data_IF_465887014905
#
_entry.id   IF_465887014905
#
_cell.length_a   1.000
_cell.length_b   1.000
_cell.length_c   1.000
_cell.angle_alpha   90.00
_cell.angle_beta   90.00
_cell.angle_gamma   90.00
#
_symmetry.space_group_name_H-M   'P 1'
#
loop_
_entity.id
_entity.type
_entity.pdbx_description
1 polymer ?
#
# COMPACT_ATOMS: atom_id res chain seq x y z
N UNK A 1 -27.74 74.54 -10.09
CA UNK A 1 -27.91 74.68 -11.27
C UNK A 1 -26.64 73.82 -12.44
N UNK A 2 -27.07 72.59 -13.29
CA UNK A 2 -26.98 71.88 -14.47
C UNK A 2 -25.01 71.85 -14.37
N UNK A 3 -24.92 70.76 -14.35
CA UNK A 3 -25.24 69.88 -15.54
C UNK A 3 -23.94 69.90 -16.43
N UNK A 4 -23.08 68.85 -17.28
CA UNK A 4 -22.24 68.92 -17.72
C UNK A 4 -20.63 69.06 -17.49
N UNK A 5 -19.96 67.80 -17.44
CA UNK A 5 -19.08 67.05 -18.52
C UNK A 5 -19.12 65.82 -17.87
N UNK A 6 -20.01 64.66 -17.80
CA UNK A 6 -20.13 63.53 -18.06
C UNK A 6 -20.61 63.49 -19.40
N UNK A 7 -19.49 63.35 -20.17
CA UNK A 7 -19.76 62.87 -22.16
C UNK A 7 -18.48 62.85 -22.48
N UNK A 8 -18.42 61.61 -23.38
CA UNK A 8 -17.11 61.02 -23.87
C UNK A 8 -16.06 60.40 -22.84
N UNK A 9 -16.35 59.60 -22.12
CA UNK A 9 -16.02 58.26 -23.23
C UNK A 9 -16.74 56.98 -22.37
N UNK A 10 -18.42 57.14 -22.09
CA UNK A 10 -19.03 56.06 -21.71
C UNK A 10 -19.46 55.24 -22.82
N UNK A 11 -19.48 55.42 -24.34
CA UNK A 11 -19.69 54.81 -25.52
C UNK A 11 -18.83 53.68 -26.49
N UNK A 12 -18.15 53.51 -25.56
CA UNK A 12 -16.93 52.31 -26.60
C UNK A 12 -16.41 51.25 -25.59
N UNK A 13 -17.23 50.88 -24.54
CA UNK A 13 -17.57 49.93 -23.95
C UNK A 13 -18.81 48.96 -23.18
N UNK A 14 -19.63 49.59 -23.79
CA UNK A 14 -20.96 48.68 -24.13
C UNK A 14 -20.54 47.44 -24.68
N UNK A 15 -20.73 46.00 -23.94
CA UNK A 15 -20.28 45.05 -24.59
C UNK A 15 -20.93 44.52 -25.49
N UNK A 16 -20.52 44.65 -26.71
CA UNK A 16 -21.29 44.11 -27.85
C UNK A 16 -21.84 42.87 -27.43
N UNK A 17 -21.96 42.73 -26.48
CA UNK A 17 -22.67 41.32 -26.14
C UNK A 17 -24.53 41.32 -26.40
N UNK A 18 -24.98 42.03 -27.33
CA UNK A 18 -26.33 42.18 -27.50
C UNK A 18 -27.02 42.20 -29.33
N UNK A 19 -25.90 41.46 -30.12
CA UNK A 19 -25.80 41.58 -31.79
C UNK A 19 -25.88 39.71 -31.80
N UNK A 20 -25.82 39.02 -31.04
CA UNK A 20 -25.87 37.42 -31.26
C UNK A 20 -27.60 36.86 -30.39
N UNK A 21 -28.07 37.12 -31.23
CA UNK A 21 -29.71 36.43 -30.69
C UNK A 21 -29.65 34.98 -30.27
N UNK A 22 -28.46 34.12 -30.14
CA UNK A 22 -28.44 32.69 -30.34
C UNK A 22 -27.72 32.58 -29.11
N UNK A 23 -28.68 31.43 -28.32
CA UNK A 23 -27.62 31.13 -27.40
C UNK A 23 -27.88 29.34 -26.58
N UNK A 24 -27.56 28.73 -25.80
CA UNK A 24 -27.95 27.51 -25.43
C UNK A 24 -28.79 27.66 -24.43
N UNK A 25 -29.54 27.14 -24.55
CA UNK A 25 -30.65 26.75 -23.80
C UNK A 25 -30.80 25.97 -22.46
N UNK A 26 -30.28 24.63 -22.94
CA UNK A 26 -29.73 23.55 -22.55
C UNK A 26 -28.58 22.69 -23.27
N UNK A 27 -27.44 22.40 -22.09
CA UNK A 27 -26.48 21.65 -22.24
C UNK A 27 -26.31 20.45 -21.53
N UNK A 28 -26.72 19.19 -21.83
CA UNK A 28 -26.91 18.24 -21.18
C UNK A 28 -25.71 17.40 -21.97
N UNK A 29 -25.14 16.90 -20.57
CA UNK A 29 -23.69 16.09 -21.13
C UNK A 29 -23.67 14.98 -20.17
N UNK A 30 -23.65 13.50 -20.54
CA UNK A 30 -23.38 12.39 -20.13
C UNK A 30 -22.27 11.32 -20.26
N UNK A 31 -21.36 11.51 -19.50
CA UNK A 31 -19.81 10.91 -19.33
C UNK A 31 -20.61 9.17 -19.21
N UNK A 32 -20.67 7.98 -19.68
CA UNK A 32 -20.31 6.62 -19.72
C UNK A 32 -18.59 6.41 -19.27
N UNK A 33 -18.44 6.05 -18.03
CA UNK A 33 -17.20 5.80 -17.41
C UNK A 33 -16.88 4.45 -18.09
N UNK A 34 -15.11 3.62 -18.22
CA UNK A 34 -15.05 2.98 -18.26
C UNK A 34 -13.63 2.41 -18.07
N UNK A 35 -12.69 1.51 -17.83
CA UNK A 35 -11.73 1.26 -17.62
C UNK A 35 -10.67 1.81 -18.44
N UNK A 36 -10.87 1.64 -19.55
CA UNK A 36 -9.63 2.30 -20.97
C UNK A 36 -10.22 3.49 -21.92
N UNK A 37 -11.31 4.35 -21.52
CA UNK A 37 -12.45 4.54 -21.80
C UNK A 37 -13.28 5.60 -21.60
N UNK A 38 -13.50 6.46 -21.88
CA UNK A 38 -15.35 6.60 -21.90
C UNK A 38 -15.90 7.24 -23.01
N UNK A 39 -17.50 7.16 -23.03
CA UNK A 39 -18.56 7.45 -24.10
C UNK A 39 -18.97 8.80 -23.17
N UNK A 40 -19.38 9.70 -24.45
CA UNK A 40 -20.15 10.93 -24.15
C UNK A 40 -21.31 10.77 -24.81
N UNK A 41 -21.93 11.34 -24.94
CA UNK A 41 -23.25 11.79 -24.93
C UNK A 41 -24.16 12.95 -24.49
N UNK A 42 -23.54 14.18 -25.47
CA UNK A 42 -24.22 15.28 -25.61
C UNK A 42 -25.45 15.81 -26.33
N UNK A 43 -26.39 16.65 -25.51
CA UNK A 43 -27.45 17.53 -26.04
C UNK A 43 -27.16 18.52 -25.73
N UNK A 44 -27.14 19.77 -26.97
CA UNK A 44 -27.29 21.07 -27.09
C UNK A 44 -28.66 21.50 -27.65
N UNK A 45 -29.16 22.36 -26.58
CA UNK A 45 -30.28 23.52 -27.35
C UNK A 45 -29.96 24.57 -27.30
N UNK A 46 -30.36 24.86 -29.30
CA UNK A 46 -29.88 26.32 -29.41
C UNK A 46 -30.89 26.82 -29.39
N UNK A 47 -30.91 28.17 -28.90
CA UNK A 47 -32.36 28.60 -29.27
C UNK A 47 -32.23 30.77 -29.81
N UNK A 48 -33.10 30.77 -30.90
CA UNK A 48 -32.66 32.57 -31.01
C UNK A 48 -34.05 33.09 -30.36
N UNK A 49 -33.46 34.30 -29.39
CA UNK A 49 -34.60 35.18 -29.18
C UNK A 49 -34.24 36.93 -29.55
N UNK A 50 -33.43 36.86 -29.85
CA UNK A 50 -32.92 38.63 -30.37
C UNK A 50 -32.62 38.37 -32.00
N UNK A 51 -32.16 39.43 -32.43
CA UNK A 51 -32.37 40.25 -33.96
C UNK A 51 -30.99 39.48 -34.94
N UNK A 52 -30.78 39.01 -36.05
CA UNK A 52 -32.00 38.65 -36.46
C UNK A 52 -32.87 37.77 -36.41
N UNK A 53 -34.07 37.88 -37.44
CA UNK A 53 -35.31 36.92 -37.36
C UNK A 53 -34.63 35.68 -37.63
N UNK A 54 -33.83 34.97 -38.19
CA UNK A 54 -33.02 34.04 -38.66
C UNK A 54 -31.61 34.18 -38.24
N UNK A 55 -30.83 33.61 -37.23
CA UNK A 55 -29.05 33.25 -36.90
C UNK A 55 -29.21 32.31 -37.87
N UNK A 56 -27.93 32.28 -39.00
CA UNK A 56 -27.56 31.41 -39.75
C UNK A 56 -25.77 31.54 -39.20
N UNK A 57 -25.10 30.93 -39.01
CA UNK A 57 -23.76 31.00 -38.22
C UNK A 57 -23.50 29.48 -38.17
N UNK A 58 -21.82 29.68 -38.01
CA UNK A 58 -20.97 28.38 -37.87
C UNK A 58 -20.81 28.25 -36.44
N UNK A 59 -20.98 27.57 -35.70
CA UNK A 59 -20.48 27.06 -34.21
C UNK A 59 -19.67 25.77 -34.04
N UNK A 60 -18.45 26.02 -33.27
CA UNK A 60 -17.51 25.16 -33.03
C UNK A 60 -17.27 24.92 -31.99
N UNK A 61 -17.62 23.34 -31.27
CA UNK A 61 -17.34 22.44 -30.24
C UNK A 61 -15.86 21.98 -30.38
N UNK A 62 -14.91 22.49 -29.41
CA UNK A 62 -13.41 21.88 -29.20
C UNK A 62 -13.76 20.35 -28.27
N UNK A 63 -13.62 19.43 -28.43
CA UNK A 63 -13.77 18.02 -27.87
C UNK A 63 -12.19 17.34 -27.63
N UNK A 64 -11.02 17.95 -27.51
CA UNK A 64 -10.13 17.63 -26.78
C UNK A 64 -9.50 15.88 -28.54
N UNK A 65 -9.11 14.84 -27.18
CA UNK A 65 -8.94 13.76 -28.90
C UNK A 65 -10.35 12.68 -28.68
N UNK A 66 -11.65 13.46 -29.04
CA UNK A 66 -12.25 12.97 -29.69
C UNK A 66 -12.14 11.74 -30.85
N UNK A 67 -12.56 10.57 -30.79
CA UNK A 67 -13.07 9.73 -31.59
C UNK A 67 -14.21 9.05 -31.73
N UNK A 68 -14.68 8.42 -32.61
CA UNK A 68 -16.43 7.83 -33.16
C UNK A 68 -16.86 8.54 -33.11
N UNK A 69 -16.88 10.15 -33.53
CA UNK A 69 -18.02 11.18 -33.56
C UNK A 69 -19.27 11.44 -34.26
N UNK A 70 -20.06 10.73 -33.99
CA UNK A 70 -21.18 10.68 -34.15
C UNK A 70 -22.25 11.99 -34.06
N UNK A 71 -23.01 12.78 -35.17
CA UNK A 71 -23.90 14.00 -35.08
C UNK A 71 -25.00 13.70 -35.27
N UNK A 72 -25.74 14.36 -34.76
CA UNK A 72 -27.68 14.54 -35.33
C UNK A 72 -28.54 15.63 -34.96
N UNK A 73 -29.33 16.27 -35.57
CA UNK A 73 -30.08 16.92 -35.52
C UNK A 73 -30.67 17.50 -37.08
N UNK A 74 -31.31 18.81 -36.97
CA UNK A 74 -32.02 18.99 -38.47
C UNK A 74 -31.23 20.21 -39.15
N UNK A 75 -31.19 19.87 -40.17
CA UNK A 75 -30.27 21.03 -41.26
C UNK A 75 -28.41 21.57 -40.31
N UNK A 76 -27.47 20.55 -40.82
CA UNK A 76 -26.13 21.07 -40.73
C UNK A 76 -25.12 20.65 -41.26
N UNK A 77 -24.05 21.07 -41.87
CA UNK A 77 -22.74 20.34 -42.37
C UNK A 77 -21.91 20.50 -41.06
N UNK A 78 -21.34 18.80 -41.28
CA UNK A 78 -20.32 19.04 -40.11
C UNK A 78 -18.62 19.09 -41.12
N UNK A 79 -17.99 19.43 -40.75
CA UNK A 79 -16.38 19.19 -41.24
C UNK A 79 -15.79 18.61 -40.09
N UNK A 80 -15.29 17.51 -40.51
CA UNK A 80 -13.70 16.67 -39.31
C UNK A 80 -12.87 17.46 -40.01
N UNK A 81 -11.77 17.60 -38.76
CA UNK A 81 -10.81 18.11 -38.82
C UNK A 81 -9.81 17.07 -38.15
N UNK A 82 -8.70 16.64 -38.44
CA UNK A 82 -7.96 15.72 -37.49
C UNK A 82 -7.75 16.16 -35.88
N UNK A 83 -8.03 17.90 -35.90
CA UNK A 83 -7.99 18.50 -34.65
C UNK A 83 -9.02 17.96 -33.84
N UNK A 84 -10.11 17.72 -34.03
CA UNK A 84 -11.47 17.42 -33.40
C UNK A 84 -12.05 18.16 -32.66
N UNK A 85 -12.10 19.46 -33.54
CA UNK A 85 -12.65 20.19 -33.90
C UNK A 85 -14.09 19.67 -34.83
N UNK A 86 -15.42 20.33 -33.88
CA UNK A 86 -16.61 20.04 -34.40
C UNK A 86 -17.03 21.56 -35.12
N UNK A 87 -17.29 21.18 -36.29
CA UNK A 87 -18.11 22.86 -36.87
C UNK A 87 -19.10 22.43 -37.18
N UNK A 88 -20.13 23.16 -36.93
CA UNK A 88 -21.47 22.93 -37.17
C UNK A 88 -22.13 24.17 -37.64
N UNK A 89 -22.96 24.18 -38.60
CA UNK A 89 -23.33 25.23 -39.39
C UNK A 89 -25.03 25.03 -38.78
N UNK A 90 -25.33 26.39 -37.85
CA UNK A 90 -26.71 26.54 -37.42
C UNK A 90 -27.80 27.38 -38.34
N UNK A 91 -28.90 26.83 -37.94
CA UNK A 91 -29.96 28.12 -38.74
C UNK A 91 -31.14 27.83 -38.04
N UNK A 92 -31.52 28.92 -37.62
CA UNK A 92 -31.97 29.00 -36.03
C UNK A 92 -33.03 30.36 -36.13
N UNK A 93 -34.25 29.75 -36.48
CA UNK A 93 -35.65 30.48 -36.62
C UNK A 93 -35.90 31.52 -35.36
N UNK A 94 -36.15 32.73 -35.30
CA UNK A 94 -36.39 33.40 -33.45
C UNK A 94 -37.58 33.00 -33.20
N UNK A 95 -37.71 32.67 -31.89
CA UNK A 95 -38.88 31.65 -31.06
C UNK A 95 -38.92 30.57 -31.64
N UNK A 96 -37.84 29.39 -32.59
CA UNK A 96 -37.60 28.53 -32.51
C UNK A 96 -36.17 27.81 -31.61
N UNK A 97 -36.00 26.79 -31.25
CA UNK A 97 -34.85 25.72 -31.12
C UNK A 97 -34.38 24.53 -31.97
N UNK A 98 -33.48 24.75 -32.01
CA UNK A 98 -32.61 23.28 -32.86
C UNK A 98 -31.71 22.73 -31.94
N UNK A 99 -31.93 21.25 -31.83
CA UNK A 99 -31.21 20.60 -31.00
C UNK A 99 -30.35 19.90 -31.69
N UNK A 100 -29.07 19.62 -31.24
CA UNK A 100 -27.82 18.68 -31.55
C UNK A 100 -27.48 17.53 -30.68
N UNK A 101 -27.68 16.64 -31.32
CA UNK A 101 -26.71 15.28 -30.44
C UNK A 101 -25.70 14.96 -30.51
N UNK A 102 -24.47 14.61 -29.88
CA UNK A 102 -23.34 14.35 -29.98
C UNK A 102 -23.18 13.01 -29.25
N UNK A 103 -22.52 12.05 -30.24
CA UNK A 103 -22.15 10.96 -29.21
C UNK A 103 -20.47 10.32 -29.61
N UNK A 104 -19.78 10.70 -28.29
CA UNK A 104 -18.28 10.51 -28.61
C UNK A 104 -17.56 9.67 -28.12
N UNK A 105 -16.20 9.26 -28.23
CA UNK A 105 -15.46 8.39 -27.48
C UNK A 105 -14.21 9.05 -27.07
N UNK A 106 -13.78 8.98 -25.74
CA UNK A 106 -12.42 9.53 -25.21
C UNK A 106 -11.54 9.01 -24.08
N UNK A 107 -10.44 9.44 -24.41
CA UNK A 107 -9.47 8.27 -23.56
C UNK A 107 -8.41 9.08 -22.85
N UNK A 108 -8.61 10.64 -23.51
CA UNK A 108 -7.68 11.34 -22.39
C UNK A 108 -7.44 12.05 -21.48
N UNK A 109 -8.61 11.64 -20.38
CA UNK A 109 -8.62 12.17 -19.23
C UNK A 109 -8.71 10.99 -17.90
N UNK A 110 -8.71 9.49 -18.74
CA UNK A 110 -8.13 8.53 -17.48
C UNK A 110 -6.85 8.25 -16.93
N UNK A 111 -7.06 7.99 -15.69
CA UNK A 111 -5.29 8.00 -15.05
C UNK A 111 -6.02 6.29 -14.20
N UNK A 112 -5.01 5.50 -14.38
CA UNK A 112 -5.42 4.27 -13.82
C UNK A 112 -4.06 3.80 -12.95
N UNK A 113 -4.66 3.84 -11.21
CA UNK A 113 -3.54 3.71 -10.65
C UNK A 113 -3.91 2.13 -9.63
N UNK A 114 -3.52 1.27 -9.74
CA UNK A 114 -3.49 0.27 -9.15
C UNK A 114 -5.06 -0.52 -8.98
N UNK A 115 -5.73 -0.57 -10.24
CA UNK A 115 -7.27 -0.65 -9.87
C UNK A 115 -8.56 0.42 -9.49
N UNK A 116 -7.84 1.57 -9.51
CA UNK A 116 -8.81 2.53 -9.02
C UNK A 116 -8.22 3.73 -10.10
N UNK A 117 -9.39 4.43 -11.30
CA UNK A 117 -9.23 4.83 -11.72
C UNK A 117 -9.86 6.48 -11.80
N UNK A 118 -9.02 7.30 -12.25
CA UNK A 118 -9.24 8.83 -12.09
C UNK A 118 -9.75 9.41 -13.27
N UNK A 119 -10.96 10.20 -13.06
CA UNK A 119 -11.45 10.79 -14.21
C UNK A 119 -11.12 12.35 -13.92
N UNK A 120 -10.28 12.96 -14.56
CA UNK A 120 -9.82 14.45 -14.13
C UNK A 120 -9.53 15.37 -15.31
N UNK A 121 -9.91 16.22 -15.36
CA UNK A 121 -10.47 16.70 -16.54
C UNK A 121 -11.15 18.20 -16.31
N UNK A 122 -11.68 18.88 -17.87
CA UNK A 122 -12.58 19.67 -18.09
C UNK A 122 -14.05 18.94 -18.51
N UNK A 123 -15.16 18.51 -17.14
CA UNK A 123 -16.33 17.96 -17.74
C UNK A 123 -16.88 18.97 -18.36
N UNK A 124 -17.20 19.80 -18.48
CA UNK A 124 -17.51 21.04 -19.45
C UNK A 124 -16.43 21.83 -20.02
N UNK A 125 -16.20 21.62 -21.47
CA UNK A 125 -15.84 22.53 -22.44
C UNK A 125 -15.87 24.07 -21.90
N UNK A 126 -14.79 25.27 -22.45
CA UNK A 126 -14.72 26.44 -22.52
C UNK A 126 -16.34 26.81 -23.73
N UNK A 127 -16.93 28.03 -23.12
CA UNK A 127 -17.58 28.50 -24.61
C UNK A 127 -18.07 29.80 -24.47
N UNK A 128 -18.29 30.24 -25.67
CA UNK A 128 -18.32 32.10 -25.92
C UNK A 128 -19.86 32.04 -26.50
N UNK A 129 -20.85 31.40 -25.69
CA UNK A 129 -22.42 31.89 -25.52
C UNK A 129 -22.74 31.54 -24.46
N UNK A 130 -24.02 32.64 -24.35
CA UNK A 130 -24.66 32.44 -23.43
C UNK A 130 -25.00 30.99 -23.00
N UNK A 131 -25.01 30.85 -21.66
CA UNK A 131 -25.74 29.36 -21.77
C UNK A 131 -26.61 29.55 -20.53
N UNK A 132 -28.02 29.14 -20.26
CA UNK A 132 -28.60 29.09 -19.54
C UNK A 132 -28.78 28.18 -18.43
N UNK A 133 -28.51 26.54 -19.14
CA UNK A 133 -28.70 25.55 -18.01
C UNK A 133 -28.11 24.32 -18.42
N UNK A 134 -26.95 23.67 -17.77
CA UNK A 134 -25.98 22.96 -18.05
C UNK A 134 -26.59 21.61 -16.95
N UNK A 135 -26.57 20.25 -17.44
CA UNK A 135 -26.57 19.30 -16.56
C UNK A 135 -25.08 18.02 -17.04
N UNK A 136 -24.61 17.69 -16.06
CA UNK A 136 -23.51 17.28 -16.39
C UNK A 136 -24.09 15.71 -15.10
N UNK A 137 -23.93 14.39 -16.16
CA UNK A 137 -23.91 13.56 -15.57
C UNK A 137 -22.71 12.45 -15.97
N UNK A 138 -22.31 11.52 -14.92
CA UNK A 138 -21.31 10.46 -14.63
C UNK A 138 -22.16 9.69 -14.52
N UNK A 139 -21.67 8.30 -15.23
CA UNK A 139 -22.86 6.71 -14.90
C UNK A 139 -21.10 5.82 -14.63
N UNK A 140 -21.07 4.85 -13.82
CA UNK A 140 -20.15 4.05 -13.23
C UNK A 140 -20.46 3.07 -14.19
N UNK A 141 -19.26 1.98 -14.65
CA UNK A 141 -19.44 1.03 -15.07
C UNK A 141 -20.22 -0.02 -14.43
N UNK A 142 -21.19 -1.29 -14.35
CA UNK A 142 -21.66 -2.29 -13.45
C UNK A 142 -20.16 -2.54 -12.35
N UNK A 143 -20.76 -2.34 -11.51
CA UNK A 143 -20.48 -2.85 -9.88
C UNK A 143 -19.18 -1.89 -9.77
N UNK A 144 -18.96 -1.33 -10.61
CA UNK A 144 -18.50 0.42 -10.12
C UNK A 144 -18.86 1.20 -8.88
N UNK A 145 -18.16 1.83 -8.11
CA UNK A 145 -18.64 2.63 -6.79
C UNK A 145 -17.35 3.86 -7.23
N UNK A 146 -18.17 5.52 -7.18
CA UNK A 146 -17.45 6.28 -6.70
C UNK A 146 -16.46 6.29 -5.22
N UNK A 147 -15.14 6.79 -5.51
CA UNK A 147 -14.44 6.93 -4.57
C UNK A 147 -14.44 8.73 -3.65
N UNK A 148 -12.92 9.15 -4.08
CA UNK A 148 -12.61 10.20 -3.88
C UNK A 148 -13.69 11.73 -5.16
N UNK A 149 -14.49 12.42 -4.72
CA UNK A 149 -15.24 13.34 -5.78
C UNK A 149 -14.94 14.56 -5.62
N UNK A 150 -14.53 15.05 -6.48
CA UNK A 150 -14.31 16.96 -6.92
C UNK A 150 -14.54 17.94 -8.02
N UNK A 151 -15.49 18.64 -7.64
CA UNK A 151 -15.97 19.16 -6.65
C UNK A 151 -17.32 18.20 -6.32
N UNK A 152 -17.46 18.27 -4.74
CA UNK A 152 -18.22 17.10 -3.75
C UNK A 152 -19.34 17.09 -4.71
N UNK A 153 -19.54 16.31 -5.07
CA UNK A 153 -21.84 15.75 -5.14
C UNK A 153 -21.71 14.39 -4.26
N UNK A 154 -22.77 14.13 -4.36
CA UNK A 154 -23.23 12.88 -3.55
C UNK A 154 -23.73 11.96 -4.83
N UNK A 155 -23.10 10.86 -4.81
CA UNK A 155 -23.52 9.54 -5.77
C UNK A 155 -24.82 9.00 -5.25
N UNK A 156 -25.37 8.32 -6.33
CA UNK A 156 -26.92 7.84 -5.78
C UNK A 156 -27.16 6.66 -7.02
N UNK A 157 -27.15 5.59 -6.26
CA UNK A 157 -26.89 4.16 -6.87
C UNK A 157 -28.20 4.13 -7.70
N UNK A 158 -28.39 3.31 -8.84
CA UNK A 158 -29.53 3.16 -9.84
C UNK A 158 -28.61 1.45 -10.54
N UNK A 159 -29.59 0.74 -9.87
CA UNK A 159 -29.18 -0.90 -10.43
C UNK A 159 -28.08 -1.31 -9.74
N UNK A 160 -27.02 -2.00 -10.79
CA UNK A 160 -25.58 -2.08 -10.75
C UNK A 160 -24.78 -0.66 -10.83
N UNK A 161 -25.16 0.38 -10.94
CA UNK A 161 -23.99 1.80 -11.34
C UNK A 161 -24.39 2.73 -9.91
N UNK A 162 -23.64 3.50 -10.19
CA UNK A 162 -23.22 4.74 -9.37
C UNK A 162 -23.73 5.59 -10.66
N UNK A 163 -24.27 6.65 -10.26
CA UNK A 163 -24.52 8.09 -10.43
C UNK A 163 -24.51 8.89 -9.98
N UNK A 164 -23.49 10.39 -10.64
CA UNK A 164 -22.97 11.45 -9.90
C UNK A 164 -23.60 12.54 -11.12
N UNK A 165 -24.06 13.78 -10.43
CA UNK A 165 -24.92 14.62 -11.37
C UNK A 165 -24.16 16.36 -10.46
N UNK A 166 -24.18 17.18 -11.37
CA UNK A 166 -24.08 18.25 -11.37
C UNK A 166 -24.88 18.93 -12.13
N UNK A 167 -25.73 20.19 -11.87
CA UNK A 167 -26.38 21.25 -12.16
C UNK A 167 -26.56 22.18 -12.16
N UNK A 168 -26.82 23.42 -13.18
CA UNK A 168 -26.83 24.48 -12.86
C UNK A 168 -27.59 25.23 -13.73
N UNK A 169 -28.20 26.59 -12.92
CA UNK A 169 -28.96 27.40 -13.67
C UNK A 169 -28.70 28.24 -14.45
N UNK A 170 -27.89 29.19 -14.82
CA UNK A 170 -27.56 29.80 -15.35
C UNK A 170 -28.28 31.05 -15.22
N UNK A 171 -28.28 32.36 -14.33
CA UNK A 171 -29.41 33.73 -14.47
C UNK A 171 -28.84 34.63 -15.23
N UNK A 172 -29.20 35.36 -16.08
CA UNK A 172 -28.71 36.57 -16.97
C UNK A 172 -27.22 37.12 -16.33
N UNK A 173 -26.34 37.35 -17.50
CA UNK A 173 -25.06 38.45 -17.73
C UNK A 173 -23.99 37.52 -17.93
N UNK A 174 -23.70 36.22 -17.77
CA UNK A 174 -22.33 35.51 -18.09
C UNK A 174 -22.70 34.83 -19.74
N UNK A 175 -21.98 35.75 -20.16
CA UNK A 175 -21.42 35.67 -21.53
C UNK A 175 -20.70 34.39 -22.32
N UNK A 176 -19.96 34.05 -21.15
CA UNK A 176 -18.93 32.45 -21.70
C UNK A 176 -18.55 32.27 -20.61
N UNK A 177 -18.57 30.89 -20.21
CA UNK A 177 -17.88 30.28 -19.56
C UNK A 177 -16.55 29.68 -19.84
N UNK A 178 -15.85 30.88 -19.50
CA UNK A 178 -14.11 31.24 -19.58
C UNK A 178 -13.30 29.88 -19.05
N UNK A 179 -13.49 29.46 -17.85
CA UNK A 179 -12.77 28.56 -17.47
C UNK A 179 -13.08 27.06 -17.37
N UNK A 180 -14.45 26.65 -17.91
CA UNK A 180 -15.13 25.42 -18.04
C UNK A 180 -15.23 25.27 -16.74
N UNK A 181 -15.62 23.67 -16.44
CA UNK A 181 -16.16 22.64 -15.18
C UNK A 181 -14.70 21.58 -14.61
N UNK A 182 -13.94 22.07 -14.18
CA UNK A 182 -12.79 21.13 -13.86
C UNK A 182 -13.95 20.03 -12.66
N UNK A 183 -12.98 18.43 -13.15
CA UNK A 183 -13.67 17.78 -11.92
C UNK A 183 -12.15 16.71 -12.14
N UNK A 184 -11.90 16.03 -10.47
CA UNK A 184 -11.33 14.67 -10.44
C UNK A 184 -11.92 14.39 -9.73
N UNK A 185 -12.58 13.02 -10.05
CA UNK A 185 -13.88 11.75 -9.84
C UNK A 185 -13.20 10.52 -9.88
N UNK A 186 -12.75 9.52 -9.09
CA UNK A 186 -12.31 8.47 -8.87
C UNK A 186 -13.86 7.70 -8.59
N UNK A 187 -13.15 6.19 -9.11
CA UNK A 187 -14.16 5.48 -9.40
C UNK A 187 -13.70 3.45 -9.17
N UNK A 188 -13.79 2.80 -9.06
CA UNK A 188 -13.15 1.37 -8.47
C UNK A 188 -14.33 0.61 -8.62
N UNK A 189 -13.85 -0.52 -8.18
CA UNK A 189 -14.50 -2.04 -8.09
C UNK A 189 -14.68 -2.10 -6.27
N UNK A 190 -14.28 -1.10 -5.33
CA UNK A 190 -14.65 -0.87 -3.90
C UNK A 190 -14.82 -1.68 -3.12
N UNK A 191 -16.05 -2.44 -3.82
CA UNK A 191 -16.48 -3.66 -2.92
C UNK A 191 -15.40 -4.88 -2.92
N UNK A 192 -15.21 -5.09 -3.93
CA UNK A 192 -13.70 -6.24 -4.15
C UNK A 192 -12.37 -5.41 -3.53
N UNK A 193 -12.22 -4.28 -3.89
CA UNK A 193 -10.72 -3.61 -3.03
C UNK A 193 -11.05 -3.63 -1.28
N UNK A 194 -11.86 -3.59 -1.17
CA UNK A 194 -12.40 -3.03 0.51
C UNK A 194 -12.48 -4.40 1.06
N UNK A 195 -13.15 -5.90 0.47
CA UNK A 195 -13.09 -7.21 0.74
C UNK A 195 -11.65 -7.51 0.84
N UNK A 196 -10.59 -7.45 -0.16
CA UNK A 196 -9.39 -7.49 -0.39
C UNK A 196 -8.06 -6.78 1.06
N UNK A 197 -8.40 -5.83 0.88
CA UNK A 197 -7.86 -5.30 1.91
C UNK A 197 -7.81 -5.04 3.32
N UNK A 198 -9.45 -5.92 3.66
CA UNK A 198 -9.70 -6.14 4.64
C UNK A 198 -9.21 -7.44 5.14
N UNK A 199 -8.91 -7.84 4.66
CA UNK A 199 -8.37 -9.90 4.61
C UNK A 199 -6.94 -9.01 4.57
N UNK A 200 -6.06 -8.55 3.85
CA UNK A 200 -4.78 -7.65 3.71
C UNK A 200 -4.29 -7.34 5.42
N UNK A 201 -5.14 -6.64 6.07
CA UNK A 201 -5.17 -5.72 6.96
C UNK A 201 -5.22 -6.71 8.11
N UNK A 202 -5.91 -7.95 8.71
CA UNK A 202 -6.58 -8.59 9.25
C UNK A 202 -5.04 -9.55 9.46
N UNK A 203 -4.43 -10.07 8.31
CA UNK A 203 -2.98 -10.97 8.70
C UNK A 203 -2.12 -10.69 8.72
N UNK A 204 -1.92 -8.95 8.86
CA UNK A 204 -0.88 -7.92 9.22
C UNK A 204 -1.05 -7.80 11.01
N UNK A 205 -2.47 -7.63 10.86
CA UNK A 205 -2.32 -7.22 12.64
C UNK A 205 -2.18 -9.07 13.19
N UNK A 206 -2.59 -9.78 12.68
CA UNK A 206 -2.29 -11.38 13.55
C UNK A 206 -0.67 -11.50 13.51
N UNK A 207 0.16 -11.00 12.24
CA UNK A 207 1.52 -10.78 12.09
C UNK A 207 1.99 -10.15 13.57
N UNK A 208 1.82 -8.79 13.44
CA UNK A 208 1.44 -7.63 14.55
C UNK A 208 1.68 -8.13 15.76
N UNK A 209 0.31 -9.20 16.27
CA UNK A 209 0.15 -9.27 17.65
C UNK A 209 1.40 -10.60 17.72
N UNK A 210 1.79 -11.52 16.77
CA UNK A 210 2.47 -12.55 17.13
C UNK A 210 4.05 -11.22 17.27
N UNK A 211 4.74 -10.33 16.61
CA UNK A 211 6.08 -10.28 16.81
C UNK A 211 5.66 -9.35 18.06
N UNK A 212 4.53 -8.76 18.82
CA UNK A 212 5.04 -7.84 20.36
C UNK A 212 4.81 -8.98 21.04
N UNK A 213 4.17 -10.05 20.86
CA UNK A 213 4.60 -11.37 22.16
C UNK A 213 5.78 -11.57 22.03
N UNK A 214 6.57 -11.70 21.30
CA UNK A 214 7.71 -12.30 21.02
C UNK A 214 8.97 -11.25 21.33
N UNK A 215 8.56 -10.15 21.27
CA UNK A 215 9.11 -8.89 21.66
C UNK A 215 9.40 -8.33 23.09
N UNK A 216 7.59 -8.79 23.78
CA UNK A 216 7.55 -8.71 25.03
C UNK A 216 8.01 -9.95 25.87
N UNK A 217 8.24 -10.98 25.68
CA UNK A 217 8.78 -12.26 25.90
C UNK A 217 10.75 -11.72 26.04
N UNK A 218 10.71 -11.39 24.90
CA UNK A 218 12.66 -10.94 24.89
C UNK A 218 12.74 -9.58 25.90
N UNK A 219 11.73 -8.63 26.14
CA UNK A 219 12.10 -7.78 26.93
C UNK A 219 12.15 -7.89 28.53
N UNK A 220 11.15 -9.07 29.33
CA UNK A 220 10.93 -9.87 30.38
C UNK A 220 12.27 -10.43 30.68
N UNK A 221 12.81 -11.44 29.72
CA UNK A 221 14.40 -12.04 29.95
C UNK A 221 15.33 -10.96 30.16
N UNK A 222 15.11 -9.68 29.34
CA UNK A 222 16.35 -8.80 29.17
C UNK A 222 16.12 -7.92 30.58
N UNK A 223 15.24 -7.69 31.14
CA UNK A 223 14.84 -7.34 32.90
C UNK A 223 15.69 -8.14 33.62
N UNK A 224 15.23 -9.61 33.61
CA UNK A 224 16.55 -11.00 34.48
C UNK A 224 17.77 -10.60 34.08
N UNK A 225 18.32 -10.23 33.28
CA UNK A 225 19.84 -9.48 32.46
C UNK A 225 20.23 -7.96 33.57
N UNK A 226 19.29 -7.69 33.90
CA UNK A 226 19.70 -6.05 34.35
C UNK A 226 19.76 -5.20 33.25
N UNK A 227 19.20 -5.09 32.24
CA UNK A 227 19.63 -4.87 30.80
C UNK A 227 19.27 -3.33 30.40
N UNK A 228 19.78 -2.34 29.69
CA UNK A 228 19.10 -0.85 29.60
C UNK A 228 17.77 -1.02 28.79
N UNK A 229 16.93 -1.06 29.14
CA UNK A 229 15.60 -1.31 28.39
C UNK A 229 14.91 -0.02 27.68
N UNK A 230 15.38 1.10 27.66
CA UNK A 230 14.69 2.31 27.77
C UNK A 230 14.44 2.98 26.05
N UNK A 231 15.10 2.34 25.00
CA UNK A 231 14.92 2.18 23.70
C UNK A 231 13.77 1.33 23.48
N UNK A 232 14.38 0.41 24.25
CA UNK A 232 13.44 -0.91 23.34
C UNK A 232 11.83 -1.11 24.06
N UNK A 233 11.62 -0.34 25.40
CA UNK A 233 10.23 -0.40 25.73
C UNK A 233 9.72 1.27 24.95
N UNK A 234 10.23 2.20 24.71
CA UNK A 234 10.01 3.35 23.82
C UNK A 234 9.37 2.64 22.50
N UNK A 235 9.66 1.72 21.85
CA UNK A 235 9.81 1.50 20.35
C UNK A 235 8.30 0.12 20.81
N UNK A 236 8.33 -0.53 21.59
CA UNK A 236 7.33 -1.80 22.23
C UNK A 236 6.36 -0.90 22.76
N UNK A 237 6.37 0.30 22.57
CA UNK A 237 4.75 1.41 23.28
C UNK A 237 4.26 2.08 21.87
N UNK A 238 5.37 2.21 21.11
CA UNK A 238 4.72 2.55 19.98
C UNK A 238 4.04 1.33 19.27
N UNK A 239 4.91 0.19 19.37
CA UNK A 239 4.21 -0.87 18.66
C UNK A 239 2.86 -1.10 18.98
N UNK A 240 2.46 -1.12 20.20
CA UNK A 240 1.36 -1.13 21.16
C UNK A 240 0.19 -0.29 20.14
N UNK A 241 0.65 1.27 20.48
CA UNK A 241 -0.51 1.96 20.05
C UNK A 241 -0.68 1.75 18.56
N UNK A 242 0.27 1.62 17.78
CA UNK A 242 -0.26 1.39 16.01
C UNK A 242 -0.96 -0.29 16.08
N UNK A 243 -0.61 -0.86 16.92
CA UNK A 243 -2.18 -2.11 16.96
C UNK A 243 -3.10 -1.96 17.48
N UNK A 244 -3.32 -0.93 18.42
CA UNK A 244 -4.59 -0.72 18.70
C UNK A 244 -5.37 0.23 17.76
N UNK A 245 -4.32 1.41 17.08
CA UNK A 245 -5.37 2.28 16.24
C UNK A 245 -5.46 0.85 14.75
N UNK A 246 -4.68 0.60 14.30
CA UNK A 246 -5.11 -0.89 13.40
C UNK A 246 -6.40 -1.43 13.72
N UNK A 247 -6.13 -1.85 15.04
CA UNK A 247 -7.92 -3.03 15.36
C UNK A 247 -8.59 -1.59 15.19
N UNK A 248 -8.84 -0.67 15.34
CA UNK A 248 -10.05 0.27 15.68
C UNK A 248 -10.20 0.90 14.17
N UNK A 249 -8.98 0.97 13.25
CA UNK A 249 -9.62 1.34 11.68
C UNK A 249 -10.11 -0.35 11.13
N UNK A 250 -10.03 -1.03 11.44
CA UNK A 250 -10.34 -2.46 11.21
C UNK A 250 -11.78 -2.77 11.35
N UNK A 251 -12.18 -2.52 12.59
CA UNK A 251 -13.43 -2.23 13.13
C UNK A 251 -14.98 -1.17 12.31
N UNK A 252 -13.85 -0.19 12.14
CA UNK A 252 -14.50 0.73 11.41
C UNK A 252 -14.60 0.60 9.68
N UNK A 253 -13.68 -0.23 9.11
CA UNK A 253 -13.98 -0.96 7.64
C UNK A 253 -15.11 -1.76 7.85
N UNK A 254 -14.98 -2.85 8.90
CA UNK A 254 -16.27 -4.00 8.95
C UNK A 254 -17.37 -3.07 8.82
N UNK A 255 -17.48 -1.89 9.62
CA UNK A 255 -19.06 -1.25 10.13
C UNK A 255 -19.21 -0.64 8.36
N UNK A 256 -18.56 -0.23 7.96
CA UNK A 256 -18.69 0.89 6.55
C UNK A 256 -19.13 -0.07 5.67
N UNK A 257 -18.51 -1.50 5.70
CA UNK A 257 -18.78 -2.60 5.01
C UNK A 257 -20.01 -3.00 4.99
N UNK A 258 -20.27 -3.72 6.19
CA UNK A 258 -21.57 -4.37 6.77
C UNK A 258 -22.33 -3.59 7.16
N UNK A 259 -22.94 -2.37 7.66
CA UNK A 259 -24.04 -1.61 7.72
C UNK A 259 -24.16 -0.79 7.16
N UNK A 260 -23.37 0.20 6.52
CA UNK A 260 -23.25 1.59 5.49
C UNK A 260 -23.40 1.15 3.89
N UNK A 261 -22.49 -0.02 3.95
CA UNK A 261 -22.36 -0.43 2.54
C UNK A 261 -21.87 0.64 1.52
N UNK A 262 -20.72 1.41 2.34
CA UNK A 262 -19.84 2.18 1.75
C UNK A 262 -18.63 2.14 1.53
N UNK A 263 -18.15 1.23 0.51
CA UNK A 263 -17.16 0.26 0.06
C UNK A 263 -16.15 1.25 0.06
N UNK A 264 -16.29 2.57 -1.06
CA UNK A 264 -14.99 3.35 -0.49
C UNK A 264 -14.17 3.61 0.70
N UNK A 265 -15.35 4.10 1.99
CA UNK A 265 -14.73 4.19 3.39
C UNK A 265 -14.27 2.77 3.86
N UNK A 266 -14.89 1.80 3.32
CA UNK A 266 -14.39 0.33 4.10
C UNK A 266 -13.18 0.43 3.68
N UNK A 267 -12.86 0.37 2.04
CA UNK A 267 -11.62 0.53 1.99
C UNK A 267 -10.34 1.21 2.17
N UNK A 268 -10.34 2.52 2.72
CA UNK A 268 -9.79 3.67 3.32
C UNK A 268 -9.24 3.00 4.67
N UNK A 269 -10.33 2.69 5.64
CA UNK A 269 -10.08 2.35 6.49
C UNK A 269 -9.64 0.84 6.78
N UNK A 270 -9.38 -0.13 5.66
CA UNK A 270 -8.83 -1.37 5.96
C UNK A 270 -7.29 -1.02 5.28
N UNK A 271 -6.87 -0.04 4.42
CA UNK A 271 -5.75 0.21 3.96
C UNK A 271 -5.26 1.05 4.79
N UNK A 272 -5.76 1.81 5.91
CA UNK A 272 -5.40 2.55 6.79
C UNK A 272 -4.93 1.74 8.61
N UNK A 273 -5.98 0.63 8.12
CA UNK A 273 -5.76 -0.36 9.22
C UNK A 273 -4.95 -1.30 8.93
N UNK A 274 -4.18 -1.77 7.89
CA UNK A 274 -2.95 -2.22 7.14
C UNK A 274 -1.97 -1.46 7.45
N UNK A 275 -1.98 -0.32 7.02
CA UNK A 275 -0.42 0.36 7.60
C UNK A 275 -0.05 0.34 8.84
N UNK A 276 -1.13 0.69 9.87
CA UNK A 276 -0.65 0.65 11.65
C UNK A 276 -0.21 -0.46 11.73
N UNK A 277 -0.68 -1.34 11.31
CA UNK A 277 -0.07 -2.93 11.52
C UNK A 277 1.02 -3.04 11.22
N UNK A 278 1.44 -2.74 9.63
CA UNK A 278 2.81 -3.23 9.50
C UNK A 278 3.81 -2.08 10.25
N UNK A 279 3.35 -0.92 10.68
CA UNK A 279 4.26 -0.23 11.12
C UNK A 279 4.09 -0.70 12.99
N UNK A 280 3.05 -0.92 13.53
CA UNK A 280 2.81 -1.79 15.03
C UNK A 280 4.38 -3.40 14.59
N UNK A 281 4.29 -4.56 13.95
CA UNK A 281 4.68 -5.39 13.51
C UNK A 281 6.60 -5.00 13.29
N UNK A 282 7.00 -3.59 12.14
CA UNK A 282 8.24 -3.65 12.35
C UNK A 282 8.89 -2.53 13.96
N UNK A 283 7.96 -1.99 14.57
CA UNK A 283 8.48 -1.08 15.85
C UNK A 283 8.92 -2.67 16.97
N UNK A 284 7.80 -3.63 17.22
CA UNK A 284 8.04 -4.57 18.03
C UNK A 284 9.34 -5.62 16.98
N UNK A 285 9.44 -5.65 16.20
CA UNK A 285 10.83 -6.31 15.90
C UNK A 285 12.38 -5.55 15.75
N UNK A 286 11.74 -4.09 16.30
CA UNK A 286 13.16 -3.31 16.24
C UNK A 286 12.98 -3.07 18.39
N UNK A 287 12.04 -3.35 18.84
CA UNK A 287 11.83 -3.43 19.96
C UNK A 287 12.45 -4.69 20.64
N UNK A 288 12.31 -5.77 20.14
CA UNK A 288 13.06 -7.27 20.08
C UNK A 288 14.43 -7.09 20.13
N UNK A 289 14.65 -6.63 18.62
CA UNK A 289 16.49 -6.60 18.33
C UNK A 289 16.85 -5.61 19.21
N UNK A 290 16.57 -4.61 19.91
CA UNK A 290 17.47 -3.78 20.50
C UNK A 290 16.86 -4.22 22.47
N UNK A 291 16.47 -4.78 22.68
CA UNK A 291 16.64 -6.19 23.79
C UNK A 291 17.38 -6.98 23.92
N UNK A 292 17.62 -7.67 22.79
CA UNK A 292 18.33 -8.54 22.72
C UNK A 292 19.92 -8.32 22.85
N UNK A 293 20.25 -6.88 22.23
CA UNK A 293 21.44 -6.25 21.89
C UNK A 293 21.78 -6.11 23.35
N UNK A 294 20.80 -5.31 24.09
CA UNK A 294 21.18 -5.02 25.56
C UNK A 294 21.44 -6.23 26.59
N UNK A 295 20.98 -7.28 25.92
CA UNK A 295 21.35 -8.44 26.78
C UNK A 295 22.71 -9.52 26.73
N UNK A 296 23.27 -8.88 25.65
CA UNK A 296 24.04 -9.08 25.14
C UNK A 296 25.18 -8.51 25.81
N UNK A 297 25.15 -7.09 26.03
CA UNK A 297 26.02 -6.28 26.18
C UNK A 297 25.93 -6.02 28.23
N UNK A 298 24.81 -6.60 28.78
CA UNK A 298 25.11 -6.94 30.12
C UNK A 298 25.36 -7.87 30.13
N UNK A 299 25.34 -9.19 29.71
CA UNK A 299 26.48 -10.03 29.81
C UNK A 299 27.71 -10.38 29.47
N UNK A 300 28.37 -9.59 28.47
CA UNK A 300 29.76 -8.98 28.08
C UNK A 300 30.24 -8.55 29.61
N UNK A 301 29.66 -7.57 29.97
CA UNK A 301 29.51 -6.45 31.37
C UNK A 301 29.78 -7.35 32.72
N UNK A 302 28.91 -8.66 32.65
CA UNK A 302 28.89 -9.38 33.74
C UNK A 302 30.20 -9.86 33.65
N UNK A 303 30.42 -10.66 32.47
CA UNK A 303 31.81 -11.80 32.02
C UNK A 303 32.71 -10.92 32.11
N UNK A 304 33.20 -9.63 32.12
CA UNK A 304 33.87 -8.61 32.40
C UNK A 304 34.46 -8.60 33.31
N UNK A 305 33.52 -8.24 34.25
CA UNK A 305 33.46 -7.99 35.64
C UNK A 305 34.22 -9.50 36.43
N UNK A 306 33.54 -10.55 36.15
CA UNK A 306 34.14 -11.89 36.63
C UNK A 306 35.54 -12.06 36.36
N UNK A 307 35.89 -11.80 35.27
CA UNK A 307 37.43 -11.66 35.02
C UNK A 307 37.90 -10.92 35.44
N UNK A 308 38.05 -9.67 36.02
CA UNK A 308 38.70 -8.72 36.97
C UNK A 308 38.49 -9.03 38.55
N UNK A 309 37.85 -10.33 38.77
CA UNK A 309 37.33 -10.57 40.30
C UNK A 309 38.46 -11.62 40.46
N UNK A 310 38.87 -12.70 40.00
CA UNK A 310 39.61 -14.01 39.82
C UNK A 310 41.10 -13.18 40.07
N UNK A 311 41.33 -12.79 41.44
CA UNK A 311 42.92 -12.77 41.73
C UNK A 311 44.02 -13.40 40.95
N UNK A 312 44.86 -12.70 40.43
CA UNK A 312 46.27 -13.41 39.92
C UNK A 312 46.54 -14.75 40.91
N UNK A 313 46.93 -15.84 40.87
CA UNK A 313 47.33 -16.93 41.72
C UNK A 313 49.12 -15.97 41.29
N UNK A 314 49.02 -16.35 43.16
CA UNK A 314 50.73 -15.87 43.13
C UNK A 314 51.42 -16.86 42.99
N UNK A 315 52.35 -17.12 41.68
CA UNK A 315 53.17 -18.12 41.34
C UNK A 315 53.98 -18.40 42.53
N UNK A 316 54.75 -19.04 42.96
CA UNK A 316 55.76 -19.38 43.63
C UNK A 316 56.69 -19.42 42.41
N UNK A 317 57.73 -18.82 42.22
CA UNK A 317 58.38 -19.14 41.22
C UNK A 317 59.64 -20.13 41.54
N UNK A 318 59.76 -21.70 40.74
CA UNK A 318 60.71 -22.19 40.48
C UNK A 318 61.38 -22.04 39.27
N UNK A 319 62.58 -21.03 39.37
CA UNK A 319 63.52 -20.47 38.74
C UNK A 319 63.75 -22.08 37.62
N UNK A 320 63.48 -21.67 35.91
CA UNK A 320 64.62 -22.17 35.11
C UNK A 320 64.35 -21.07 33.87
N UNK A 321 65.59 -20.73 33.43
CA UNK A 321 65.83 -19.78 32.00
C UNK A 321 65.24 -19.77 30.92
N UNK A 322 65.48 -17.76 30.54
CA UNK A 322 64.70 -17.32 29.52
C UNK A 322 65.33 -18.65 28.31
N UNK A 323 64.08 -18.52 27.34
CA UNK A 323 64.37 -18.16 25.64
C UNK A 323 63.67 -16.93 25.26
N UNK A 324 63.75 -16.25 24.55
CA UNK A 324 62.85 -15.26 23.93
C UNK A 324 62.68 -15.43 23.01
N UNK A 325 61.16 -14.75 22.29
CA UNK A 325 60.34 -14.53 21.26
C UNK A 325 59.76 -15.59 20.56
N UNK A 326 58.33 -15.37 20.53
CA UNK A 326 57.61 -14.74 19.76
C UNK A 326 57.02 -15.51 18.30
N UNK A 327 56.37 -16.09 17.97
CA UNK A 327 55.20 -16.16 16.98
C UNK A 327 53.65 -16.60 17.46
N UNK A 328 53.07 -15.95 16.71
CA UNK A 328 51.48 -16.46 17.49
C UNK A 328 51.03 -18.12 16.82
N UNK A 329 50.56 -18.20 18.25
CA UNK A 329 51.01 -20.27 17.87
C UNK A 329 49.24 -20.21 18.83
N UNK A 330 48.33 -21.44 17.70
CA UNK A 330 47.35 -21.78 17.87
C UNK A 330 46.73 -22.47 19.11
N UNK A 331 47.55 -22.59 20.18
CA UNK A 331 47.29 -22.36 21.28
C UNK A 331 46.42 -21.48 22.34
N UNK A 332 45.61 -20.70 21.74
CA UNK A 332 44.76 -19.68 22.51
C UNK A 332 43.87 -20.08 21.65
N UNK A 333 43.32 -20.91 20.93
CA UNK A 333 42.08 -21.05 20.52
C UNK A 333 41.79 -22.77 21.54
N UNK A 334 43.16 -23.74 21.37
CA UNK A 334 43.13 -24.57 22.33
C UNK A 334 42.59 -24.21 23.92
N UNK A 335 43.30 -23.34 24.39
CA UNK A 335 43.40 -22.35 25.26
C UNK A 335 42.10 -22.54 26.14
N UNK A 336 41.27 -21.87 24.65
CA UNK A 336 39.81 -21.56 25.25
C UNK A 336 38.93 -22.49 25.54
N UNK A 337 39.23 -23.73 24.43
CA UNK A 337 38.64 -25.06 24.28
C UNK A 337 38.90 -25.89 25.80
N UNK A 338 40.20 -26.08 25.97
CA UNK A 338 40.39 -26.67 27.15
C UNK A 338 39.99 -25.91 28.73
N UNK A 339 40.01 -24.47 28.96
CA UNK A 339 39.33 -23.80 29.88
C UNK A 339 37.88 -24.29 29.92
N UNK A 340 37.52 -24.23 29.08
CA UNK A 340 35.88 -24.77 28.68
C UNK A 340 35.46 -26.33 29.18
N UNK A 341 36.66 -27.22 28.75
CA UNK A 341 37.03 -28.75 29.45
C UNK A 341 37.11 -28.59 30.96
N UNK A 342 37.96 -27.96 31.34
CA UNK A 342 38.02 -27.89 32.64
C UNK A 342 36.82 -26.98 33.31
N UNK A 343 36.30 -26.29 32.84
CA UNK A 343 34.77 -26.10 33.64
C UNK A 343 33.91 -27.20 33.28
N UNK A 344 33.52 -27.90 32.26
CA UNK A 344 33.03 -29.15 32.53
C UNK A 344 33.40 -30.41 33.19
N UNK A 345 34.52 -30.46 33.17
CA UNK A 345 34.93 -31.30 34.16
C UNK A 345 35.50 -31.43 35.80
N UNK A 346 35.81 -29.65 36.20
CA UNK A 346 35.02 -29.27 37.64
C UNK A 346 33.88 -29.64 37.67
N UNK A 347 33.08 -29.04 37.37
CA UNK A 347 31.07 -29.46 37.55
C UNK A 347 31.26 -30.92 37.46
N UNK A 348 31.95 -32.23 36.76
CA UNK A 348 31.99 -33.44 37.15
C UNK A 348 32.01 -33.77 38.13
N UNK A 349 33.93 -33.63 38.56
CA UNK A 349 34.24 -33.95 39.98
C UNK A 349 33.63 -33.39 41.25
N UNK A 350 33.10 -32.07 41.21
CA UNK A 350 32.44 -31.47 42.18
C UNK A 350 31.03 -32.60 43.22
N UNK A 351 30.80 -33.48 41.69
CA UNK A 351 29.50 -34.52 41.33
C UNK A 351 29.87 -35.58 42.33
N UNK A 352 31.08 -35.79 41.92
CA UNK A 352 31.95 -37.33 42.84
C UNK A 352 32.09 -37.11 43.79
N UNK A 353 32.73 -36.35 44.72
CA UNK A 353 32.62 -35.88 45.85
C UNK A 353 31.64 -35.51 46.81
N UNK A 354 30.46 -35.39 46.60
CA UNK A 354 29.34 -35.18 47.88
C UNK A 354 28.70 -36.66 47.32
N UNK A 355 29.37 -37.56 46.54
CA UNK A 355 28.65 -38.95 46.87
C UNK A 355 29.15 -39.79 48.11
N UNK A 356 30.31 -39.63 48.07
CA UNK A 356 30.81 -39.84 49.49
C UNK A 356 30.67 -39.80 50.75
N UNK A 357 30.31 -38.97 51.01
CA UNK A 357 29.58 -38.88 52.35
C UNK A 357 28.61 -39.14 52.76
N UNK A 358 27.46 -39.25 52.07
CA UNK A 358 25.92 -39.33 52.42
C UNK A 358 25.70 -40.91 52.38
N UNK A 359 26.76 -41.61 52.20
CA UNK A 359 26.69 -43.52 51.75
C UNK A 359 27.05 -43.82 53.21
N UNK A 360 26.32 -43.27 54.30
CA UNK A 360 26.87 -43.41 55.72
C UNK A 360 25.81 -42.96 56.73
N UNK A 361 24.30 -42.70 56.31
CA UNK A 361 23.31 -42.98 57.39
C UNK A 361 22.23 -43.69 56.48
N UNK A 362 21.51 -45.14 56.86
CA UNK A 362 20.63 -45.60 56.01
C UNK A 362 19.18 -44.40 56.85
N UNK A 363 18.14 -44.18 55.96
CA UNK A 363 16.86 -45.91 55.71
C UNK A 363 15.74 -45.05 55.01
N UNK A 364 15.55 -45.81 53.76
CA UNK A 364 14.36 -46.14 53.54
C UNK A 364 13.34 -45.02 53.33
N UNK A 365 13.01 -45.32 51.52
CA UNK A 365 11.94 -44.87 50.59
C UNK A 365 12.58 -43.47 49.98
N UNK A 366 13.15 -43.56 48.93
CA UNK A 366 12.74 -43.05 48.06
C UNK A 366 13.37 -43.62 46.67
N UNK A 367 12.25 -44.66 45.96
CA UNK A 367 12.88 -44.96 44.76
C UNK A 367 12.09 -44.20 43.74
N UNK A 368 12.93 -44.18 42.48
CA UNK A 368 12.29 -43.27 41.54
C UNK A 368 12.48 -41.51 41.10
N UNK A 369 13.51 -41.26 41.76
CA UNK A 369 14.04 -39.85 40.97
C UNK A 369 15.15 -39.99 40.11
N UNK A 370 15.55 -40.87 40.06
CA UNK A 370 17.00 -41.04 38.76
C UNK A 370 16.31 -41.25 37.78
N UNK A 371 15.36 -42.10 37.44
CA UNK A 371 15.21 -42.83 35.87
C UNK A 371 14.33 -41.59 35.36
N UNK A 372 13.39 -40.68 36.33
CA UNK A 372 12.57 -39.69 35.84
C UNK A 372 13.21 -38.37 35.73
N UNK A 373 14.56 -38.16 36.08
CA UNK A 373 15.51 -37.37 36.15
C UNK A 373 16.58 -37.72 34.52
N UNK A 374 16.95 -38.98 33.97
CA UNK A 374 17.53 -39.26 33.08
C UNK A 374 15.80 -39.09 31.36
N UNK A 375 15.11 -40.09 31.88
CA UNK A 375 14.19 -39.82 30.72
C UNK A 375 14.03 -38.18 30.70
N UNK A 376 13.98 -37.51 31.41
CA UNK A 376 14.16 -35.81 31.22
C UNK A 376 14.81 -35.28 30.40
N UNK A 377 16.07 -35.60 30.82
CA UNK A 377 16.93 -35.11 29.85
C UNK A 377 17.42 -35.79 28.69
N UNK A 378 17.24 -36.96 28.42
CA UNK A 378 16.96 -37.33 26.74
C UNK A 378 16.07 -36.46 25.59
N UNK A 379 14.75 -36.30 26.41
CA UNK A 379 13.49 -35.61 26.09
C UNK A 379 13.89 -34.41 25.63
N UNK A 380 15.01 -33.92 26.52
CA UNK A 380 15.52 -32.40 26.04
C UNK A 380 16.83 -32.11 25.10
N UNK A 381 17.54 -32.82 24.87
CA UNK A 381 18.30 -33.21 23.84
C UNK A 381 17.72 -33.12 22.39
N UNK A 382 16.96 -34.47 22.42
CA UNK A 382 15.89 -34.86 21.37
C UNK A 382 14.86 -33.21 21.14
N UNK A 383 14.69 -32.74 21.56
CA UNK A 383 13.67 -31.43 21.23
C UNK A 383 14.76 -30.01 21.28
N UNK A 384 15.69 -30.35 21.67
CA UNK A 384 16.80 -29.08 21.18
C UNK A 384 16.83 -29.08 19.36
N UNK A 385 17.32 -30.73 19.17
CA UNK A 385 18.06 -30.76 18.06
C UNK A 385 16.76 -30.58 17.02
N UNK A 386 15.81 -30.70 17.40
CA UNK A 386 14.51 -30.66 16.24
C UNK A 386 14.00 -29.35 16.54
N UNK A 387 14.67 -28.49 17.68
CA UNK A 387 14.38 -26.68 17.12
C UNK A 387 15.52 -26.29 16.29
N UNK A 388 16.83 -26.93 16.54
CA UNK A 388 17.95 -26.13 15.78
C UNK A 388 17.39 -26.77 14.21
N UNK A 389 16.44 -27.95 14.03
CA UNK A 389 16.68 -28.58 12.57
C UNK A 389 15.19 -27.83 11.98
N UNK A 390 14.14 -27.40 12.73
CA UNK A 390 13.22 -26.03 12.64
C UNK A 390 14.18 -25.03 12.22
N UNK A 391 14.70 -24.23 12.85
CA UNK A 391 15.60 -23.11 12.64
C UNK A 391 16.26 -22.95 11.24
N UNK A 392 17.23 -24.49 11.19
CA UNK A 392 17.96 -24.26 10.01
C UNK A 392 16.75 -24.32 8.33
N UNK A 393 16.10 -24.69 8.49
CA UNK A 393 14.65 -24.99 7.77
C UNK A 393 14.11 -23.69 7.22
N UNK A 394 14.05 -23.11 8.56
CA UNK A 394 13.29 -21.75 8.43
C UNK A 394 14.07 -20.59 7.69
N UNK A 395 15.62 -20.68 8.31
CA UNK A 395 16.90 -20.12 7.42
C UNK A 395 16.31 -20.16 6.39
N UNK A 396 16.45 -21.25 6.10
CA UNK A 396 16.96 -21.59 4.29
C UNK A 396 15.70 -21.56 2.94
N UNK A 397 13.90 -21.21 4.06
CA UNK A 397 13.44 -21.02 3.12
C UNK A 397 13.32 -19.23 2.99
N UNK A 398 13.72 -18.17 4.03
CA UNK A 398 14.01 -17.13 4.28
C UNK A 398 15.09 -16.62 2.73
N UNK A 399 16.13 -17.74 3.11
CA UNK A 399 17.19 -17.60 1.64
C UNK A 399 16.32 -17.74 0.46
N UNK A 400 15.68 -18.79 0.54
CA UNK A 400 14.78 -19.15 -1.24
C UNK A 400 14.17 -17.65 -1.29
N UNK A 401 13.31 -17.27 -0.69
CA UNK A 401 12.21 -15.80 -0.66
C UNK A 401 13.21 -14.59 -0.80
N UNK A 402 14.56 -14.42 -0.57
CA UNK A 402 14.96 -13.34 -1.33
C UNK A 402 15.86 -13.61 -2.30
N UNK A 403 15.90 -14.40 -2.53
CA UNK A 403 16.33 -15.02 -3.85
C UNK A 403 15.05 -14.79 -4.81
N UNK A 404 14.06 -15.43 -4.73
CA UNK A 404 12.61 -15.03 -5.07
C UNK A 404 12.69 -13.64 -5.51
N UNK A 405 12.70 -13.14 -4.28
CA UNK A 405 12.61 -11.54 -4.67
C UNK A 405 13.54 -10.61 -5.48
N UNK A 406 14.40 -10.91 -6.24
CA UNK A 406 15.56 -10.83 -6.66
C UNK A 406 15.01 -11.22 -8.36
N UNK A 407 14.52 -12.04 -8.25
CA UNK A 407 14.33 -12.49 -10.07
C UNK A 407 12.73 -11.65 -10.48
N UNK A 408 11.76 -11.57 -9.02
CA UNK A 408 10.67 -10.87 -9.26
C UNK A 408 10.99 -8.89 -9.77
N UNK A 409 12.00 -8.98 -8.92
CA UNK A 409 12.71 -7.06 -9.41
C UNK A 409 13.27 -7.54 -10.37
N UNK A 410 14.16 -8.51 -10.92
CA UNK A 410 14.22 -8.87 -12.30
C UNK A 410 13.40 -8.41 -13.58
N UNK A 411 12.16 -8.94 -13.13
CA UNK A 411 11.26 -9.04 -14.62
C UNK A 411 10.78 -7.85 -14.69
N UNK A 412 10.50 -7.05 -13.52
CA UNK A 412 10.47 -5.57 -12.90
C UNK A 412 11.47 -4.69 -14.07
N UNK A 413 12.35 -4.28 -13.98
CA UNK A 413 13.60 -3.81 -14.56
C UNK A 413 13.66 -4.18 -16.09
N UNK A 414 13.34 -4.93 -16.10
CA UNK A 414 13.36 -6.05 -17.54
C UNK A 414 12.30 -5.28 -18.49
N UNK A 415 10.74 -5.15 -17.66
CA UNK A 415 9.61 -4.03 -17.70
C UNK A 415 10.24 -3.20 -18.40
N UNK A 416 10.78 -2.23 -17.62
CA UNK A 416 11.57 -1.21 -17.73
C UNK A 416 12.21 -0.27 -18.71
N UNK A 417 12.97 -1.61 -18.65
CA UNK A 417 13.90 -1.82 -20.03
C UNK A 417 13.39 -2.12 -21.00
N UNK A 418 12.07 -2.36 -21.48
CA UNK A 418 11.59 -2.81 -22.70
C UNK A 418 10.83 -1.44 -22.82
N UNK A 419 10.09 -0.80 -21.93
CA UNK A 419 9.02 0.43 -22.10
C UNK A 419 9.99 1.55 -22.31
N UNK A 420 11.58 1.78 -22.02
CA UNK A 420 12.46 2.67 -22.39
C UNK A 420 13.13 2.25 -23.53
N UNK A 421 12.61 1.25 -24.34
CA UNK A 421 12.90 1.13 -25.72
C UNK A 421 14.82 0.56 -25.70
N UNK A 422 15.36 -0.31 -24.77
CA UNK A 422 16.37 -0.21 -24.31
C UNK A 422 16.60 -1.61 -24.45
N UNK A 423 15.96 -2.77 -24.74
CA UNK A 423 15.58 -3.62 -25.14
C UNK A 423 14.27 -4.69 -25.92
N UNK A 424 14.37 -4.93 -26.84
CA UNK A 424 13.37 -5.75 -27.78
C UNK A 424 12.26 -6.63 -27.21
N UNK A 425 11.01 -6.46 -27.63
CA UNK A 425 9.95 -7.10 -26.77
C UNK A 425 10.36 -9.09 -26.80
N UNK A 426 11.18 -9.43 -27.89
CA UNK A 426 11.40 -10.56 -27.77
C UNK A 426 12.87 -11.05 -26.98
N UNK A 427 13.77 -10.29 -26.84
CA UNK A 427 14.39 -10.47 -25.80
C UNK A 427 13.73 -10.16 -23.99
N UNK A 428 12.93 -9.16 -23.79
CA UNK A 428 11.71 -9.10 -22.87
C UNK A 428 11.22 -10.56 -22.27
N UNK A 429 10.52 -11.12 -23.64
CA UNK A 429 10.28 -12.35 -23.30
C UNK A 429 10.76 -13.49 -22.95
N UNK A 430 12.11 -13.79 -23.53
CA UNK A 430 12.93 -14.51 -23.37
C UNK A 430 13.18 -14.84 -21.63
N UNK A 431 13.86 -13.42 -21.26
CA UNK A 431 14.35 -13.28 -20.45
C UNK A 431 13.74 -13.34 -19.15
N UNK A 432 12.35 -12.76 -19.43
CA UNK A 432 10.91 -12.59 -18.65
C UNK A 432 10.70 -14.65 -18.18
N UNK A 433 10.92 -15.41 -19.23
CA UNK A 433 10.46 -16.98 -19.22
C UNK A 433 11.46 -17.32 -18.42
N UNK A 434 12.47 -17.16 -18.51
CA UNK A 434 13.79 -17.63 -18.05
C UNK A 434 13.84 -17.05 -16.14
N UNK A 435 13.11 -16.43 -16.17
CA UNK A 435 12.99 -15.37 -14.69
C UNK A 435 12.00 -16.35 -14.06
N UNK A 436 10.70 -16.75 -14.69
CA UNK A 436 9.55 -17.21 -14.14
C UNK A 436 9.64 -18.75 -13.77
N UNK A 437 10.78 -19.37 -14.63
CA UNK A 437 11.08 -20.98 -14.33
C UNK A 437 11.63 -20.91 -13.10
N UNK A 438 12.80 -20.07 -12.79
CA UNK A 438 13.30 -19.60 -11.71
C UNK A 438 12.52 -19.45 -10.46
N UNK A 439 11.88 -18.41 -10.51
CA UNK A 439 11.04 -18.12 -9.72
C UNK A 439 9.95 -19.78 -9.00
N UNK A 440 9.22 -20.45 -10.07
CA UNK A 440 8.69 -21.71 -9.96
C UNK A 440 9.71 -22.60 -9.14
N UNK A 441 10.60 -23.01 -9.84
CA UNK A 441 11.39 -23.81 -9.17
C UNK A 441 12.08 -23.56 -7.74
N UNK A 442 12.10 -22.62 -7.67
CA UNK A 442 12.35 -21.67 -5.82
C UNK A 442 10.77 -22.11 -5.25
N UNK A 443 9.59 -21.52 -5.71
CA UNK A 443 8.68 -21.90 -4.94
C UNK A 443 8.45 -22.94 -4.77
N UNK A 444 8.66 -24.23 -5.46
CA UNK A 444 8.92 -25.63 -5.12
C UNK A 444 9.50 -26.36 -4.11
N UNK A 445 10.71 -25.40 -3.92
CA UNK A 445 11.70 -26.04 -2.68
C UNK A 445 11.26 -25.42 -1.81
N UNK A 446 10.77 -24.33 -1.35
CA UNK A 446 10.10 -23.80 -0.23
C UNK A 446 8.63 -24.40 -0.21
N UNK A 447 7.47 -25.26 -0.97
CA UNK A 447 6.31 -26.16 -0.60
C UNK A 447 7.51 -26.93 0.30
N UNK A 448 8.40 -27.56 -0.44
CA UNK A 448 9.07 -28.62 0.40
C UNK A 448 9.77 -28.95 1.57
N UNK A 449 10.21 -27.39 1.76
CA UNK A 449 11.14 -27.26 3.20
C UNK A 449 9.40 -26.78 4.07
N UNK A 450 8.35 -26.21 3.53
CA UNK A 450 7.44 -25.95 4.42
C UNK A 450 6.64 -26.95 4.91
N UNK A 451 6.39 -27.95 3.82
CA UNK A 451 6.01 -29.53 4.59
C UNK A 451 7.21 -30.16 5.42
N UNK A 452 7.97 -30.01 5.28
CA UNK A 452 9.02 -30.37 6.23
C UNK A 452 9.33 -30.07 8.13
N UNK A 453 8.64 -28.54 7.54
CA UNK A 453 8.54 -27.68 8.65
C UNK A 453 7.73 -27.72 9.60
N UNK A 454 6.31 -28.36 8.74
CA UNK A 454 5.29 -29.19 9.19
C UNK A 454 5.43 -29.92 10.47
N UNK A 455 5.97 -31.11 9.81
CA UNK A 455 6.11 -32.12 9.96
C UNK A 455 6.68 -32.27 11.28
N UNK A 456 8.13 -31.18 11.30
CA UNK A 456 8.74 -31.28 12.72
C UNK A 456 7.88 -30.38 13.58
N UNK A 457 6.94 -29.67 13.23
CA UNK A 457 5.66 -29.19 14.52
C UNK A 457 4.68 -30.36 14.75
N UNK A 458 4.23 -30.94 13.96
CA UNK A 458 3.28 -32.20 14.47
C UNK A 458 4.02 -33.06 15.17
N UNK A 459 5.46 -33.43 15.16
CA UNK A 459 5.73 -34.23 16.12
C UNK A 459 6.30 -33.56 17.65
N UNK A 460 5.45 -32.33 17.74
CA UNK A 460 5.77 -31.74 18.91
C UNK A 460 4.31 -31.67 20.03
N UNK A 461 3.39 -32.53 19.00
CA UNK A 461 2.13 -33.24 19.94
C UNK A 461 2.62 -34.50 20.20
#
# INVERSE_FOLDING_TARGET
MKKFLIILIFLLILPLAHAHGLYVREHNITYYLNEENFYVEETIVFSNYGDPFTFEGKVILDRGDAKEISVRGSKFEVKYEPTAKIYIELFVNKGTTQTINLKYRRSDMLLNKEGILVFKGLALGKYYWDVHKINIKFITPDDYYFGKILPKATPVREGNKELLSYSTTIFDNITAIEEGFPVEIEYAKYKELAIGELRAAQERISEAEYNIEDANTTIEKAKEFGANLTKALKAFDSSIKNLELAKKKLKLSQISLNSYKNYYLSYNFASSSRTHAIIASREAREAKNLASFEIQASLEQKISNISKTTAKPTIIVHTYKQVEKKKIDWYSIAGILFASLLVLFATLRFRERRREERARVGVANYQNIGELKYKRFEGFEKKVDTVKKGESIATEIMKLRRERDKYELGIENLKKKMLAGEITKKEYDKKKQEFEKKIENINSKILKLEEKLREIRLVKK
#
